data_IF_749214363171
#
_entry.id   IF_749214363171
#
_cell.length_a   1.000
_cell.length_b   1.000
_cell.length_c   1.000
_cell.angle_alpha   90.00
_cell.angle_beta   90.00
_cell.angle_gamma   90.00
#
_symmetry.space_group_name_H-M   'P 1'
#
loop_
_entity.id
_entity.type
_entity.pdbx_description
1 polymer ?
#
# COMPACT_ATOMS: atom_id res chain seq x y z
N UNK A 1 -2.84 9.51 19.72
CA UNK A 1 -3.79 10.07 18.82
C UNK A 1 -3.41 9.29 17.76
N UNK A 2 -4.61 8.27 17.29
CA UNK A 2 -5.00 8.10 15.99
C UNK A 2 -5.32 9.62 15.35
N UNK A 3 -4.65 10.16 14.17
CA UNK A 3 -4.89 11.14 13.22
C UNK A 3 -6.00 10.73 12.17
N UNK A 4 -7.34 11.50 12.07
CA UNK A 4 -8.37 10.88 11.61
C UNK A 4 -7.69 9.91 10.31
N UNK A 5 -8.40 9.07 10.31
CA UNK A 5 -7.94 8.06 8.94
C UNK A 5 -7.90 9.02 7.67
N UNK A 6 -7.02 8.65 6.74
CA UNK A 6 -6.72 9.47 5.21
C UNK A 6 -7.58 8.92 4.58
N UNK A 7 -8.32 10.23 3.87
CA UNK A 7 -9.40 10.21 3.13
C UNK A 7 -8.95 9.62 1.41
N UNK A 8 -8.60 8.59 1.65
CA UNK A 8 -8.15 7.58 0.63
C UNK A 8 -9.32 7.34 -0.47
N UNK A 9 -10.66 7.54 -0.55
CA UNK A 9 -11.60 7.90 -1.11
C UNK A 9 -11.48 8.48 -2.19
N UNK A 10 -11.12 10.27 -1.56
CA UNK A 10 -10.63 11.54 -2.35
C UNK A 10 -9.29 11.14 -3.19
N UNK A 11 -8.51 10.59 -2.56
CA UNK A 11 -7.10 10.87 -3.27
C UNK A 11 -7.24 9.76 -4.06
N UNK A 12 -8.21 9.06 -4.03
CA UNK A 12 -8.59 7.80 -5.13
C UNK A 12 -9.24 8.34 -6.20
N UNK A 13 -10.31 9.44 -6.29
CA UNK A 13 -10.73 10.08 -7.30
C UNK A 13 -9.99 10.85 -7.50
N UNK A 14 -8.95 11.51 -7.09
CA UNK A 14 -8.41 12.42 -7.52
C UNK A 14 -7.40 11.94 -8.82
N UNK A 15 -7.06 10.63 -8.71
CA UNK A 15 -6.09 10.04 -9.00
C UNK A 15 -6.69 8.87 -10.20
N UNK A 16 -7.93 8.81 -9.94
CA UNK A 16 -8.55 7.85 -11.35
C UNK A 16 -8.47 8.70 -12.51
N UNK A 17 -8.05 7.99 -14.06
CA UNK A 17 -7.90 8.41 -15.27
C UNK A 17 -9.81 8.60 -15.92
N UNK A 18 -10.62 7.46 -14.73
CA UNK A 18 -12.07 7.49 -15.24
C UNK A 18 -13.14 8.11 -14.72
N UNK A 19 -13.57 8.75 -15.19
CA UNK A 19 -15.11 9.17 -14.29
C UNK A 19 -16.16 8.54 -13.65
N UNK A 20 -15.79 7.04 -13.79
CA UNK A 20 -16.47 5.97 -12.80
C UNK A 20 -16.95 6.41 -11.52
N UNK A 21 -17.99 5.88 -11.23
CA UNK A 21 -18.83 6.11 -9.90
C UNK A 21 -18.32 5.17 -9.05
N UNK A 22 -17.74 6.35 -8.12
CA UNK A 22 -17.43 5.16 -6.41
C UNK A 22 -18.31 5.55 -5.91
N UNK A 23 -18.79 3.91 -5.91
CA UNK A 23 -20.58 4.00 -4.72
C UNK A 23 -19.77 4.16 -3.43
N UNK A 24 -21.06 4.11 -2.46
CA UNK A 24 -20.82 4.59 -0.58
C UNK A 24 -19.59 3.22 -0.21
N UNK A 25 -20.66 1.44 -0.53
CA UNK A 25 -19.69 0.41 0.12
C UNK A 25 -18.09 0.62 -1.13
N UNK A 26 -17.93 1.14 -1.74
CA UNK A 26 -16.56 1.14 -2.58
C UNK A 26 -15.62 1.75 -1.26
N UNK A 27 -15.85 2.52 -0.03
CA UNK A 27 -14.75 2.89 0.35
C UNK A 27 -13.72 1.97 1.71
N UNK A 28 -15.11 1.18 2.13
CA UNK A 28 -13.98 0.20 2.86
C UNK A 28 -13.34 -1.10 2.02
N UNK A 29 -13.31 -1.21 0.69
CA UNK A 29 -12.84 -1.70 -0.37
C UNK A 29 -11.59 -1.01 -0.52
N UNK A 30 -11.78 0.24 -0.76
CA UNK A 30 -10.25 0.95 -1.47
C UNK A 30 -9.40 0.91 0.23
N UNK A 31 -9.99 0.90 1.57
CA UNK A 31 -9.61 0.86 2.47
C UNK A 31 -8.33 -0.29 2.81
N UNK A 32 -9.58 -1.44 2.96
CA UNK A 32 -9.02 -2.71 2.79
C UNK A 32 -7.97 -2.92 1.92
N UNK A 33 -8.05 -2.90 0.74
CA UNK A 33 -6.84 -3.21 -0.60
C UNK A 33 -5.52 -1.89 -0.47
N UNK A 34 -5.51 -0.97 0.49
CA UNK A 34 -4.67 -0.18 0.69
C UNK A 34 -3.73 -0.79 1.95
N UNK A 35 -4.78 -1.33 3.36
CA UNK A 35 -4.17 -2.05 4.12
C UNK A 35 -3.26 -3.60 3.63
N UNK A 36 -4.00 -4.45 2.60
CA UNK A 36 -3.63 -5.73 2.09
C UNK A 36 -1.83 -4.87 1.41
N UNK A 37 -1.94 -4.20 0.78
CA UNK A 37 -1.24 -3.81 0.05
C UNK A 37 -0.15 -3.30 0.80
N UNK A 38 -0.25 -2.41 1.63
CA UNK A 38 0.84 -2.25 3.16
C UNK A 38 1.63 -2.90 3.81
N UNK A 39 0.69 -4.74 4.19
CA UNK A 39 0.81 -5.51 4.52
C UNK A 39 1.66 -6.21 3.89
N UNK A 40 0.98 -6.60 2.68
CA UNK A 40 2.34 -7.08 1.42
C UNK A 40 3.77 -6.68 1.74
N UNK A 41 3.71 -5.45 1.10
CA UNK A 41 4.75 -4.48 1.31
C UNK A 41 6.06 -4.53 2.55
N UNK A 42 4.88 -4.74 3.41
CA UNK A 42 5.70 -4.37 5.11
C UNK A 42 6.52 -6.09 4.80
N UNK A 43 5.85 -7.15 4.88
CA UNK A 43 6.16 -8.58 5.02
C UNK A 43 7.42 -8.99 3.88
N UNK A 44 7.58 -8.30 2.65
CA UNK A 44 8.50 -8.31 1.74
C UNK A 44 9.76 -7.60 2.74
N UNK A 45 9.45 -6.12 2.63
CA UNK A 45 10.33 -5.27 3.31
C UNK A 45 11.75 -5.75 4.69
N UNK A 46 10.53 -6.49 5.56
CA UNK A 46 11.06 -7.38 6.21
C UNK A 46 12.00 -8.66 5.86
N UNK A 47 11.10 -9.15 5.22
CA UNK A 47 12.28 -10.12 4.72
C UNK A 47 13.94 -9.96 3.95
N UNK A 48 13.15 -9.03 3.17
CA UNK A 48 14.84 -8.14 2.35
C UNK A 48 15.73 -7.42 3.70
N UNK A 49 14.74 -7.58 4.91
CA UNK A 49 16.04 -6.66 5.56
C UNK A 49 16.83 -7.76 6.79
N UNK A 50 15.61 -8.76 6.81
CA UNK A 50 16.30 -10.25 7.26
C UNK A 50 17.66 -10.84 6.63
N UNK A 51 17.82 -10.86 5.50
CA UNK A 51 18.30 -11.35 4.06
C UNK A 51 19.82 -10.34 4.45
N UNK A 52 19.71 -9.36 4.53
CA UNK A 52 20.67 -8.16 5.18
C UNK A 52 20.87 -8.35 6.19
N UNK A 53 21.00 -9.01 7.31
CA UNK A 53 21.04 -9.42 8.27
C UNK A 53 21.18 -7.82 9.36
N UNK A 54 19.66 -7.00 8.85
CA UNK A 54 19.32 -5.56 9.31
C UNK A 54 18.76 -5.98 10.31
N UNK A 55 18.70 -5.31 11.57
CA UNK A 55 18.07 -5.46 12.58
C UNK A 55 16.68 -4.46 12.23
N UNK A 56 16.65 -3.68 11.58
CA UNK A 56 16.01 -2.72 10.89
C UNK A 56 15.20 -2.48 9.72
N UNK A 57 14.06 -2.26 9.45
CA UNK A 57 13.62 -2.19 8.03
C UNK A 57 14.06 -0.45 7.96
N UNK A 58 14.66 -0.52 6.75
CA UNK A 58 15.19 0.53 6.06
C UNK A 58 14.64 0.61 4.81
N UNK A 59 15.03 2.24 4.56
CA UNK A 59 14.88 2.68 2.96
C UNK A 59 14.88 2.08 1.72
N UNK A 60 15.90 1.55 1.75
CA UNK A 60 16.94 0.55 0.89
C UNK A 60 16.07 -0.52 0.69
N UNK A 61 15.65 -1.30 1.54
CA UNK A 61 14.75 -2.85 1.86
C UNK A 61 13.32 -2.30 0.93
N UNK A 62 12.71 -1.25 1.75
CA UNK A 62 11.66 -0.85 0.94
C UNK A 62 11.69 -0.91 -0.50
N UNK A 63 12.68 0.30 -1.33
CA UNK A 63 13.35 0.52 -2.80
C UNK A 63 13.59 -0.90 -3.12
N UNK A 64 14.15 -2.25 -2.62
CA UNK A 64 14.11 -3.38 -3.06
C UNK A 64 13.49 -4.13 -3.68
N UNK A 65 12.23 -4.14 -2.85
CA UNK A 65 10.94 -4.68 -2.44
C UNK A 65 9.57 -4.28 -3.68
N UNK A 66 9.48 -3.02 -3.74
CA UNK A 66 8.60 -1.93 -3.90
C UNK A 66 8.25 -2.10 -5.09
N UNK A 67 9.19 -2.13 -6.43
CA UNK A 67 9.04 -2.47 -7.68
C UNK A 67 8.03 -3.80 -7.78
N UNK A 68 8.54 -5.01 -6.97
CA UNK A 68 8.17 -6.12 -7.49
C UNK A 68 6.22 -6.18 -6.58
N UNK A 69 6.51 -5.40 -5.43
CA UNK A 69 5.19 -5.77 -5.03
C UNK A 69 4.28 -4.68 -5.67
N UNK A 70 4.39 -3.87 -6.05
CA UNK A 70 3.91 -2.86 -7.33
C UNK A 70 3.05 -3.85 -8.29
N UNK A 71 3.91 -4.90 -8.76
CA UNK A 71 3.23 -5.76 -10.03
C UNK A 71 2.79 -6.22 -9.84
N UNK A 72 3.09 -7.25 -8.49
CA UNK A 72 1.77 -8.13 -8.14
C UNK A 72 0.62 -7.16 -7.96
N UNK A 73 0.99 -6.11 -7.16
CA UNK A 73 -0.67 -5.70 -7.05
C UNK A 73 -1.38 -4.78 -7.65
N UNK A 74 -1.36 -5.17 -9.37
CA UNK A 74 -1.53 -5.02 -10.57
C UNK A 74 -3.01 -6.20 -10.56
N UNK A 75 -4.28 -5.94 -10.76
CA UNK A 75 -4.99 -6.33 -10.93
C UNK A 75 -5.35 -7.05 -12.17
#
# INVERSE_FOLDING_TARGET
MLNKPPKLKATFRKKMKTNAKVGPASEAMIELLALVFLNTLAEEAKAKAFEEKSATIRAQHLKAVSKKVLKKARG
#
